data_IF_390542997115
#
_entry.id   IF_390542997115
#
_cell.length_a   1.000
_cell.length_b   1.000
_cell.length_c   1.000
_cell.angle_alpha   90.00
_cell.angle_beta   90.00
_cell.angle_gamma   90.00
#
_symmetry.space_group_name_H-M   'P 1'
#
loop_
_entity.id
_entity.type
_entity.pdbx_description
1 polymer ?
#
# COMPACT_ATOMS: atom_id res chain seq x y z
N UNK A 1 -1.29 -9.87 -61.95
CA UNK A 1 -2.59 -9.29 -61.21
C UNK A 1 -2.91 -9.99 -59.58
N UNK A 2 -2.78 -9.95 -58.95
CA UNK A 2 -3.52 -10.19 -57.83
C UNK A 2 -4.81 -10.47 -57.72
N UNK A 3 -5.47 -11.86 -57.62
CA UNK A 3 -6.54 -11.83 -57.92
C UNK A 3 -7.49 -10.74 -56.87
N UNK A 4 -9.00 -10.78 -56.69
CA UNK A 4 -9.53 -10.10 -56.52
C UNK A 4 -9.83 -11.08 -54.77
N UNK A 5 -9.57 -12.10 -54.68
CA UNK A 5 -10.07 -13.06 -53.40
C UNK A 5 -8.70 -13.17 -52.57
N UNK A 6 -7.52 -13.05 -53.18
CA UNK A 6 -6.17 -13.20 -52.86
C UNK A 6 -6.22 -11.46 -51.91
N UNK A 7 -6.82 -10.67 -52.50
CA UNK A 7 -7.02 -9.50 -51.80
C UNK A 7 -7.63 -9.22 -50.43
N UNK A 8 -8.76 -10.06 -50.34
CA UNK A 8 -9.84 -10.33 -49.49
C UNK A 8 -9.18 -11.09 -48.25
N UNK A 9 -8.44 -11.78 -48.82
CA UNK A 9 -8.16 -13.12 -47.85
C UNK A 9 -6.64 -12.63 -47.06
N UNK A 10 -5.76 -11.26 -47.83
CA UNK A 10 -4.64 -10.97 -47.10
C UNK A 10 -5.46 -9.63 -46.24
N UNK A 11 -6.92 -9.47 -46.59
CA UNK A 11 -7.81 -7.95 -45.70
C UNK A 11 -8.36 -9.35 -44.39
N UNK A 12 -8.60 -9.88 -44.66
CA UNK A 12 -9.03 -10.92 -43.49
C UNK A 12 -8.00 -11.60 -42.57
N UNK A 13 -6.75 -11.75 -43.04
CA UNK A 13 -5.68 -12.19 -42.17
C UNK A 13 -5.04 -10.88 -41.31
N UNK A 14 -5.45 -9.50 -41.98
CA UNK A 14 -4.98 -8.41 -41.37
C UNK A 14 -6.00 -8.14 -40.11
N UNK A 15 -6.91 -8.15 -41.02
CA UNK A 15 -8.12 -8.16 -39.58
C UNK A 15 -7.97 -9.10 -38.18
N UNK A 16 -7.26 -10.53 -38.31
CA UNK A 16 -7.38 -11.41 -37.65
C UNK A 16 -6.06 -10.87 -36.63
N UNK A 17 -4.85 -10.59 -37.26
CA UNK A 17 -3.73 -9.87 -36.52
C UNK A 17 -4.29 -8.76 -35.49
N UNK A 18 -5.34 -7.72 -36.25
CA UNK A 18 -5.29 -6.68 -35.15
C UNK A 18 -5.88 -7.35 -34.05
N UNK A 19 -7.18 -7.92 -34.09
CA UNK A 19 -7.54 -8.63 -33.01
C UNK A 19 -6.52 -9.58 -32.18
N UNK A 20 -5.90 -10.47 -32.74
CA UNK A 20 -4.43 -10.75 -31.97
C UNK A 20 -3.90 -9.56 -30.92
N UNK A 21 -3.68 -8.38 -31.38
CA UNK A 21 -2.71 -7.15 -30.86
C UNK A 21 -3.52 -6.76 -30.20
N UNK A 22 -4.42 -6.75 -30.08
CA UNK A 22 -5.64 -6.32 -29.39
C UNK A 22 -5.66 -6.67 -27.69
N UNK A 23 -5.81 -7.81 -27.78
CA UNK A 23 -5.68 -9.34 -27.11
C UNK A 23 -4.76 -9.34 -25.89
N UNK A 24 -3.43 -9.06 -27.13
CA UNK A 24 -2.44 -9.06 -26.32
C UNK A 24 -2.12 -7.33 -25.19
N UNK A 25 -2.40 -6.31 -26.25
CA UNK A 25 -2.39 -5.07 -25.56
C UNK A 25 -3.46 -5.01 -24.25
N UNK A 26 -4.54 -5.74 -24.43
CA UNK A 26 -5.06 -5.96 -22.80
C UNK A 26 -4.63 -6.74 -22.19
N UNK A 27 -3.65 -7.46 -22.41
CA UNK A 27 -2.87 -8.90 -21.41
C UNK A 27 -1.79 -7.64 -20.70
N UNK A 28 -1.47 -7.35 -21.44
CA UNK A 28 0.20 -6.16 -21.15
C UNK A 28 -0.53 -5.17 -20.53
N UNK A 29 -1.63 -4.80 -20.79
CA UNK A 29 -2.17 -3.30 -19.60
C UNK A 29 -2.69 -4.14 -18.50
N UNK A 30 -2.58 -5.08 -17.86
CA UNK A 30 -3.03 -5.97 -16.91
C UNK A 30 -1.79 -6.28 -16.07
N UNK A 31 -0.77 -6.54 -16.63
CA UNK A 31 0.43 -6.86 -16.14
C UNK A 31 1.27 -5.67 -15.80
N UNK A 32 1.01 -4.42 -16.47
CA UNK A 32 1.55 -3.52 -16.09
C UNK A 32 0.51 -2.54 -14.50
N UNK A 33 -0.38 -2.73 -14.78
CA UNK A 33 -1.07 -2.22 -13.13
C UNK A 33 -0.77 -3.38 -12.21
N UNK A 34 -0.55 -4.54 -12.62
CA UNK A 34 -0.07 -5.18 -11.17
C UNK A 34 1.45 -5.05 -11.00
N UNK A 35 2.16 -4.54 -11.84
CA UNK A 35 3.84 -4.22 -11.15
C UNK A 35 3.30 -2.68 -11.00
N UNK A 36 2.80 -2.07 -11.16
CA UNK A 36 2.50 -0.49 -10.29
C UNK A 36 1.85 -1.19 -8.89
N UNK A 37 0.99 -1.92 -9.20
CA UNK A 37 0.41 -1.97 -6.96
C UNK A 37 1.67 -2.51 -6.42
N UNK A 38 2.46 -3.67 -7.32
CA UNK A 38 3.66 -4.34 -6.55
C UNK A 38 4.80 -3.04 -6.32
N UNK A 39 5.20 -2.40 -7.03
CA UNK A 39 5.75 -1.36 -7.12
C UNK A 39 5.41 -0.53 -5.47
N UNK A 40 4.19 -0.28 -5.66
CA UNK A 40 3.93 0.88 -4.55
C UNK A 40 3.95 0.43 -3.02
N UNK A 41 3.59 -0.95 -3.02
CA UNK A 41 3.77 -1.82 -1.81
C UNK A 41 5.05 -1.95 -1.66
N UNK A 42 6.29 -2.21 -2.22
CA UNK A 42 7.36 -2.28 -2.28
C UNK A 42 8.13 -0.83 -1.76
N UNK A 43 7.31 0.22 -2.21
CA UNK A 43 8.21 1.68 -1.77
C UNK A 43 7.89 1.95 -0.57
N UNK A 44 6.38 1.37 0.12
CA UNK A 44 6.22 2.33 0.97
C UNK A 44 6.60 0.74 2.19
N UNK A 45 6.72 -0.08 1.70
CA UNK A 45 7.55 -1.05 2.28
C UNK A 45 9.26 -0.85 3.06
N UNK A 46 10.13 -0.53 1.77
CA UNK A 46 11.15 0.27 1.63
C UNK A 46 11.10 1.15 2.78
N UNK A 47 10.31 2.14 2.31
CA UNK A 47 10.23 3.29 3.31
C UNK A 47 9.79 3.13 4.74
N UNK A 48 8.99 2.32 4.97
CA UNK A 48 9.06 1.80 6.80
C UNK A 48 10.27 1.28 7.16
N UNK A 49 10.80 0.47 6.09
CA UNK A 49 12.53 -0.33 6.63
C UNK A 49 12.98 0.89 7.06
N UNK A 50 13.49 1.71 6.32
CA UNK A 50 14.06 3.17 6.01
C UNK A 50 14.04 3.82 7.78
N UNK A 51 12.93 4.02 7.69
CA UNK A 51 12.06 4.54 9.37
C UNK A 51 12.40 4.08 10.54
N UNK A 52 12.39 2.58 10.23
CA UNK A 52 12.61 1.64 11.57
C UNK A 52 14.60 1.93 11.60
N UNK A 53 15.15 1.73 10.65
CA UNK A 53 16.69 1.80 10.63
C UNK A 53 17.10 3.25 10.87
N UNK A 54 16.70 4.21 10.49
CA UNK A 54 16.47 5.52 11.30
C UNK A 54 16.62 5.69 12.94
N UNK A 55 15.39 4.89 13.26
CA UNK A 55 14.93 4.79 14.90
C UNK A 55 15.79 4.13 15.33
N UNK A 56 16.81 2.97 14.81
CA UNK A 56 17.49 2.10 15.67
C UNK A 56 18.94 2.68 15.49
N UNK A 57 19.42 3.52 14.57
CA UNK A 57 20.74 3.74 14.20
C UNK A 57 20.41 5.13 15.31
N UNK A 58 19.38 5.74 15.58
CA UNK A 58 19.49 6.92 17.02
C UNK A 58 19.36 6.61 18.29
N UNK A 59 19.42 5.46 18.17
CA UNK A 59 19.04 4.26 19.87
C UNK A 59 20.55 3.86 19.81
N UNK A 60 21.38 3.75 18.73
CA UNK A 60 22.65 3.56 19.00
C UNK A 60 23.66 4.77 19.36
N UNK A 61 23.29 5.94 19.04
CA UNK A 61 24.27 6.69 19.11
C UNK A 61 23.61 7.54 20.61
N UNK A 62 23.06 7.07 21.31
CA UNK A 62 22.43 7.95 22.83
C UNK A 62 23.39 6.46 23.46
N UNK A 63 24.01 5.51 22.96
CA UNK A 63 24.20 4.49 23.65
C UNK A 63 25.78 4.55 24.33
N UNK A 64 26.49 5.72 24.51
CA UNK A 64 27.98 5.79 24.94
C UNK A 64 27.84 6.53 26.27
N UNK A 65 26.60 6.41 27.05
CA UNK A 65 26.81 7.40 28.37
C UNK A 65 25.84 6.74 29.26
N UNK A 66 26.01 5.85 29.98
CA UNK A 66 25.91 5.54 31.42
C UNK A 66 24.50 5.66 32.05
N UNK A 67 23.81 4.21 32.83
CA UNK A 67 22.93 4.28 33.66
C UNK A 67 21.35 3.54 32.69
N UNK A 68 21.31 2.27 32.93
CA UNK A 68 20.23 1.06 32.81
C UNK A 68 18.51 1.73 33.95
N UNK A 69 18.09 2.64 34.59
CA UNK A 69 17.35 2.53 35.75
C UNK A 69 16.84 4.18 35.41
N UNK A 70 15.96 4.29 34.65
CA UNK A 70 14.63 4.95 34.92
C UNK A 70 13.90 5.15 33.73
N UNK A 71 13.45 4.73 32.98
CA UNK A 71 12.61 4.63 31.77
C UNK A 71 11.47 5.73 31.93
N UNK A 72 11.55 7.42 31.48
CA UNK A 72 10.70 7.85 32.11
C UNK A 72 9.01 8.08 31.47
N UNK A 73 7.71 8.34 31.82
CA UNK A 73 6.65 8.29 31.65
C UNK A 73 6.53 8.41 30.15
N UNK A 74 7.41 9.81 29.57
CA UNK A 74 7.26 9.77 28.14
C UNK A 74 8.14 9.04 27.07
N UNK A 75 8.91 8.19 27.62
CA UNK A 75 9.49 7.43 26.35
C UNK A 75 8.56 6.17 26.46
N UNK A 76 7.27 5.54 27.10
CA UNK A 76 6.27 4.57 26.95
C UNK A 76 5.23 5.91 26.31
N UNK A 77 4.69 7.20 26.66
CA UNK A 77 4.22 7.46 25.81
C UNK A 77 4.33 7.84 24.32
N UNK A 78 5.39 7.68 23.86
CA UNK A 78 6.40 7.95 22.59
C UNK A 78 6.12 6.46 21.83
N UNK A 79 6.41 5.52 22.63
CA UNK A 79 5.94 4.14 21.58
C UNK A 79 4.44 3.82 21.94
N UNK A 80 3.88 3.90 22.67
CA UNK A 80 2.22 4.42 22.73
C UNK A 80 1.89 5.25 21.40
N UNK A 81 2.57 6.48 21.43
CA UNK A 81 1.75 7.85 20.35
C UNK A 81 2.43 6.69 19.03
N UNK A 82 3.46 6.14 18.70
CA UNK A 82 3.32 5.34 17.51
C UNK A 82 2.36 3.87 16.96
N UNK A 83 1.91 3.95 18.14
CA UNK A 83 0.89 3.10 17.65
C UNK A 83 -0.67 3.25 17.50
N UNK A 84 -0.76 4.63 18.05
CA UNK A 84 -1.83 5.10 17.23
C UNK A 84 -1.91 5.99 16.45
N UNK A 85 -0.91 6.49 16.17
CA UNK A 85 -0.38 6.98 14.84
C UNK A 85 -0.85 5.86 13.50
N UNK A 86 -0.19 4.64 13.91
CA UNK A 86 -0.31 3.57 12.78
C UNK A 86 -2.08 3.17 12.68
N UNK A 87 -2.44 3.44 13.94
CA UNK A 87 -3.99 3.22 13.85
C UNK A 87 -5.01 4.08 13.10
N UNK A 88 -4.40 5.87 13.28
CA UNK A 88 -4.90 6.88 12.43
C UNK A 88 -4.83 6.85 10.75
N UNK A 89 -3.54 6.44 10.79
CA UNK A 89 -3.34 5.82 9.22
C UNK A 89 -4.00 4.71 8.54
N UNK A 90 -4.56 3.78 9.40
CA UNK A 90 -4.51 2.46 8.80
C UNK A 90 -6.47 3.32 8.76
N UNK A 91 -6.79 3.96 9.62
CA UNK A 91 -8.29 4.43 9.37
C UNK A 91 -8.58 5.79 8.42
N UNK A 92 -7.41 6.54 7.99
CA UNK A 92 -7.67 7.47 6.77
C UNK A 92 -7.29 6.57 5.63
N UNK A 93 -6.52 5.15 5.58
CA UNK A 93 -6.30 4.27 4.36
C UNK A 93 -7.85 3.83 4.03
N UNK A 94 -9.06 3.71 4.92
CA UNK A 94 -10.20 3.48 4.77
C UNK A 94 -10.40 2.06 5.28
N UNK A 95 -9.48 1.80 6.03
CA UNK A 95 -9.52 0.44 6.86
C UNK A 95 -10.28 0.43 8.26
N UNK A 96 -10.84 -0.15 8.48
CA UNK A 96 -11.09 -0.51 10.16
C UNK A 96 -10.72 -0.60 11.34
N UNK A 97 -10.31 -0.39 12.00
CA UNK A 97 -9.58 -0.12 13.76
C UNK A 97 -10.24 -0.75 14.84
N UNK A 98 -11.77 -1.06 15.00
CA UNK A 98 -12.59 -1.44 15.79
C UNK A 98 -11.99 -3.35 15.47
N UNK A 99 -12.20 -3.66 17.41
CA UNK A 99 -12.38 -4.98 17.35
C UNK A 99 -13.05 -5.85 16.30
N UNK A 100 -14.13 -5.24 16.00
CA UNK A 100 -15.44 -5.85 15.30
C UNK A 100 -14.96 -6.01 14.25
N UNK A 101 -14.07 -5.45 13.09
CA UNK A 101 -13.87 -5.12 11.86
C UNK A 101 -12.57 -4.99 11.32
N UNK A 102 -11.71 -4.79 12.13
CA UNK A 102 -10.52 -5.03 12.55
C UNK A 102 -9.67 -5.16 10.83
N UNK A 103 -9.08 -4.45 9.76
CA UNK A 103 -8.43 -4.44 8.28
C UNK A 103 -9.13 -4.71 7.67
N UNK A 104 -10.60 -4.48 8.21
CA UNK A 104 -11.64 -4.76 7.13
C UNK A 104 -11.55 -3.20 5.77
N UNK A 105 -11.75 -3.05 4.52
CA UNK A 105 -12.23 -2.07 3.84
C UNK A 105 -13.54 -1.73 4.67
N UNK A 106 -13.63 0.09 4.54
CA UNK A 106 -14.57 0.73 4.55
C UNK A 106 -15.57 0.87 3.88
N UNK A 107 -16.80 0.47 3.14
CA UNK A 107 -17.56 0.39 2.44
C UNK A 107 -18.42 1.46 2.51
N UNK A 108 -19.16 2.13 3.41
CA UNK A 108 -19.31 3.78 3.11
C UNK A 108 -19.97 4.36 4.50
N UNK A 109 -18.86 5.80 4.51
CA UNK A 109 -19.17 6.28 5.66
C UNK A 109 -18.10 6.16 7.16
N UNK A 110 -18.57 6.99 8.36
CA UNK A 110 -17.38 7.08 8.76
C UNK A 110 -17.85 5.76 10.19
N UNK A 111 -17.17 4.99 10.32
CA UNK A 111 -16.93 4.37 11.77
C UNK A 111 -17.09 4.84 12.82
N UNK A 112 -18.38 5.16 13.77
CA UNK A 112 -18.50 5.49 14.90
C UNK A 112 -17.85 4.73 16.11
N UNK A 113 -17.58 3.53 16.01
CA UNK A 113 -16.46 2.97 17.27
C UNK A 113 -15.59 3.07 16.86
N UNK A 114 -14.73 3.44 15.61
CA UNK A 114 -13.22 3.46 15.21
C UNK A 114 -12.88 5.05 15.68
N UNK A 115 -14.00 6.24 15.45
CA UNK A 115 -13.99 7.22 16.09
C UNK A 115 -14.01 7.46 17.40
N UNK A 116 -14.60 6.62 17.70
CA UNK A 116 -14.51 6.56 19.89
C UNK A 116 -13.25 5.94 20.30
N UNK A 117 -12.91 5.12 19.62
CA UNK A 117 -11.41 4.26 20.01
C UNK A 117 -10.13 5.78 19.73
N UNK A 118 -10.46 6.44 18.43
CA UNK A 118 -9.00 7.57 18.43
C UNK A 118 -9.82 8.47 19.56
N UNK A 119 -11.10 9.07 19.71
CA UNK A 119 -11.42 10.23 20.56
C UNK A 119 -11.39 10.22 21.93
N UNK A 120 -10.66 8.39 22.62
CA UNK A 120 -11.02 8.68 23.62
C UNK A 120 -10.13 8.95 24.61
N UNK A 121 -8.88 10.18 24.39
CA UNK A 121 -7.92 10.95 25.12
C UNK A 121 -8.26 11.74 25.31
N UNK A 122 -9.89 12.61 25.02
CA UNK A 122 -10.14 13.83 25.47
C UNK A 122 -11.20 13.96 26.64
#
# INVERSE_FOLDING_TARGET
>A
MMNKKDLFDSVGGMEQQIGEFYKQLGALKKGLAELLEENNSLKLENAHLRKLLALSKGRLDEGAGGNQALKTKEERLSVIGEGYDNLARLYQEGFHICNLQFGSPRKEGDCMFCLSFLNKNK
#
